data_IF_604333203187
#
_entry.id   IF_604333203187
#
_cell.length_a   1.000
_cell.length_b   1.000
_cell.length_c   1.000
_cell.angle_alpha   90.00
_cell.angle_beta   90.00
_cell.angle_gamma   90.00
#
_symmetry.space_group_name_H-M   'P 1'
#
loop_
_entity.id
_entity.type
_entity.pdbx_description
1 polymer ?
#
# COMPACT_ATOMS: atom_id res chain seq x y z
N UNK A 1 10.31 6.91 -44.48
CA UNK A 1 9.80 8.09 -43.85
C UNK A 1 8.25 8.47 -43.37
N UNK A 2 7.69 8.18 -41.99
CA UNK A 2 6.42 8.73 -41.66
C UNK A 2 6.36 9.62 -41.82
N UNK A 3 4.93 9.74 -42.07
CA UNK A 3 4.08 10.88 -42.75
C UNK A 3 2.94 10.88 -41.18
N UNK A 4 3.05 12.51 -40.79
CA UNK A 4 2.29 12.38 -39.59
C UNK A 4 0.54 13.22 -40.22
N UNK A 5 0.10 12.88 -39.93
CA UNK A 5 -1.61 13.52 -40.49
C UNK A 5 -1.87 14.28 -39.61
N UNK A 6 -1.87 15.88 -39.42
CA UNK A 6 -2.76 16.65 -39.15
C UNK A 6 -4.14 17.12 -39.30
N UNK A 7 -4.99 16.93 -38.32
CA UNK A 7 -6.53 17.38 -38.70
C UNK A 7 -6.79 18.48 -37.47
N UNK A 8 -6.77 19.33 -39.08
CA UNK A 8 -7.64 20.51 -38.44
C UNK A 8 -9.18 20.90 -38.60
N UNK A 9 -9.72 21.32 -37.23
CA UNK A 9 -11.27 21.63 -37.44
C UNK A 9 -11.99 22.47 -38.17
N UNK A 10 -12.44 22.55 -39.16
CA UNK A 10 -13.03 23.84 -40.01
C UNK A 10 -14.10 24.31 -38.93
N UNK A 11 -13.71 25.66 -38.94
CA UNK A 11 -14.81 26.39 -37.89
C UNK A 11 -15.82 27.47 -39.23
N UNK A 12 -17.19 27.01 -38.72
CA UNK A 12 -18.23 27.23 -39.52
C UNK A 12 -18.89 28.27 -38.42
N UNK A 13 -18.12 29.51 -39.01
CA UNK A 13 -19.43 31.10 -38.83
C UNK A 13 -20.01 31.74 -39.81
N UNK A 14 -21.45 31.56 -39.71
CA UNK A 14 -22.11 32.13 -40.65
C UNK A 14 -23.18 32.42 -39.97
N UNK A 15 -23.12 33.82 -39.67
CA UNK A 15 -24.14 34.61 -39.17
C UNK A 15 -24.69 36.05 -39.57
N UNK A 16 -25.97 35.91 -39.51
CA UNK A 16 -27.17 37.17 -39.78
C UNK A 16 -28.32 37.22 -39.25
N UNK A 17 -29.04 38.17 -39.21
CA UNK A 17 -29.36 38.40 -37.52
C UNK A 17 -31.11 39.06 -37.15
N UNK A 18 -31.53 38.69 -36.27
CA UNK A 18 -32.56 40.04 -35.86
C UNK A 18 -32.73 39.62 -34.40
N UNK A 19 -32.10 40.87 -33.47
CA UNK A 19 -33.11 41.29 -32.48
C UNK A 19 -34.24 40.95 -31.14
N UNK A 20 -34.04 40.69 -29.83
CA UNK A 20 -34.38 41.88 -29.56
C UNK A 20 -33.52 41.53 -28.04
N UNK A 21 -33.43 43.19 -27.56
CA UNK A 21 -33.32 43.70 -25.66
C UNK A 21 -33.59 42.63 -25.01
N UNK A 22 -33.04 42.12 -23.98
CA UNK A 22 -32.61 43.27 -22.88
C UNK A 22 -31.02 42.51 -21.71
N UNK A 23 -30.34 43.46 -21.40
CA UNK A 23 -29.28 43.32 -20.80
C UNK A 23 -29.01 42.94 -19.17
N UNK A 24 -27.65 42.14 -19.07
CA UNK A 24 -26.42 42.51 -18.19
C UNK A 24 -25.42 42.40 -18.33
N UNK A 25 -24.51 43.07 -17.89
CA UNK A 25 -23.15 42.51 -17.79
C UNK A 25 -22.91 41.73 -17.10
N UNK A 26 -21.98 40.37 -17.64
CA UNK A 26 -21.35 39.56 -16.88
C UNK A 26 -19.86 39.28 -17.47
N UNK A 27 -18.63 40.07 -16.89
CA UNK A 27 -17.17 40.27 -17.54
C UNK A 27 -16.59 38.31 -16.96
N UNK A 28 -16.32 37.95 -18.77
CA UNK A 28 -15.15 37.09 -18.70
C UNK A 28 -14.28 36.49 -17.96
N UNK A 29 -15.06 36.26 -16.84
CA UNK A 29 -13.73 35.26 -15.94
C UNK A 29 -13.69 34.19 -16.82
N UNK A 30 -12.77 33.93 -16.85
CA UNK A 30 -12.06 32.67 -17.42
C UNK A 30 -11.58 31.89 -16.06
N UNK A 31 -12.35 31.00 -15.96
CA UNK A 31 -11.89 30.01 -15.07
C UNK A 31 -10.89 29.02 -15.77
N UNK A 32 -9.56 29.81 -15.66
CA UNK A 32 -8.51 28.85 -15.25
C UNK A 32 -8.36 28.16 -14.30
N UNK A 33 -9.23 27.09 -14.40
CA UNK A 33 -9.08 25.53 -13.44
C UNK A 33 -7.44 25.22 -13.10
N UNK A 34 -6.60 25.72 -12.70
CA UNK A 34 -5.64 25.87 -11.54
C UNK A 34 -6.05 24.47 -11.28
N UNK A 35 -5.68 23.53 -11.84
CA UNK A 35 -5.34 21.94 -11.25
C UNK A 35 -4.72 22.01 -10.07
N UNK A 36 -4.94 22.35 -9.04
CA UNK A 36 -4.57 23.17 -7.72
C UNK A 36 -4.24 21.47 -6.93
N UNK A 37 -3.05 20.97 -7.58
CA UNK A 37 -2.06 19.94 -7.17
C UNK A 37 -1.81 19.80 -5.70
N UNK A 38 -2.72 19.83 -4.72
CA UNK A 38 -2.17 19.67 -3.20
C UNK A 38 -1.15 18.47 -3.00
N UNK A 39 -0.32 18.82 -3.41
CA UNK A 39 0.75 17.74 -3.06
C UNK A 39 1.08 18.24 -1.38
N UNK A 40 1.35 17.00 -1.24
CA UNK A 40 1.49 16.54 0.38
C UNK A 40 3.21 17.42 0.88
N UNK A 41 4.14 18.16 0.63
CA UNK A 41 5.38 18.75 0.80
C UNK A 41 5.57 17.73 1.74
N UNK A 42 6.49 16.74 1.01
CA UNK A 42 7.40 15.60 1.90
C UNK A 42 8.73 16.23 2.55
N UNK A 43 9.16 17.74 2.02
CA UNK A 43 10.75 18.45 2.21
C UNK A 43 10.67 18.50 3.67
N UNK A 44 9.64 18.60 4.71
CA UNK A 44 9.53 18.45 6.14
C UNK A 44 10.31 17.13 6.91
N UNK A 45 10.67 16.33 5.68
CA UNK A 45 11.00 14.83 6.12
C UNK A 45 12.78 15.03 5.89
N UNK A 46 12.84 15.24 7.58
CA UNK A 46 14.23 15.15 8.11
C UNK A 46 14.77 13.41 7.71
N UNK A 47 15.69 13.38 6.70
CA UNK A 47 16.74 12.33 6.84
C UNK A 47 15.97 10.98 6.23
N UNK A 48 15.18 10.62 5.44
CA UNK A 48 14.91 9.29 4.81
C UNK A 48 14.39 10.03 3.29
N UNK A 49 14.88 8.51 2.00
CA UNK A 49 14.10 9.00 0.89
C UNK A 49 12.58 9.65 0.77
N UNK A 50 12.60 10.05 -0.32
CA UNK A 50 11.49 11.41 -0.32
C UNK A 50 10.49 10.48 -0.44
N UNK A 51 8.90 10.45 -0.62
CA UNK A 51 8.30 9.47 -1.16
C UNK A 51 7.92 10.58 -2.53
N UNK A 52 7.55 9.05 -3.62
CA UNK A 52 7.02 9.80 -5.37
C UNK A 52 6.21 9.55 -5.47
N UNK A 53 5.27 10.94 -5.92
CA UNK A 53 3.84 9.89 -6.53
C UNK A 53 3.73 9.56 -7.71
N UNK A 54 3.09 8.01 -7.91
CA UNK A 54 3.27 6.93 -8.45
C UNK A 54 3.18 7.36 -10.10
N UNK A 55 2.41 8.50 -10.37
CA UNK A 55 2.33 9.33 -11.28
C UNK A 55 3.46 10.25 -11.58
N UNK A 56 4.01 10.99 -11.23
CA UNK A 56 5.70 11.23 -11.31
C UNK A 56 6.87 10.25 -11.07
N UNK A 57 6.43 9.50 -10.85
CA UNK A 57 7.44 7.75 -11.29
C UNK A 57 7.73 7.57 -12.44
N UNK A 58 8.37 6.87 -12.80
CA UNK A 58 8.81 6.09 -13.99
C UNK A 58 8.05 4.85 -13.78
N UNK A 59 6.98 4.21 -12.64
CA UNK A 59 6.63 2.89 -12.38
C UNK A 59 5.71 2.44 -13.65
N UNK A 60 6.36 1.56 -14.22
CA UNK A 60 5.78 0.55 -15.78
C UNK A 60 4.79 -0.49 -14.42
N UNK A 61 3.41 -0.71 -14.45
CA UNK A 61 2.64 -1.86 -14.36
C UNK A 61 3.25 -3.15 -15.34
N UNK A 62 3.07 -3.84 -14.84
CA UNK A 62 3.90 -5.40 -15.49
C UNK A 62 2.56 -5.83 -16.58
N UNK A 63 3.24 -6.55 -17.68
CA UNK A 63 2.30 -6.63 -18.95
C UNK A 63 1.59 -7.71 -18.29
N UNK A 64 2.01 -8.71 -17.67
CA UNK A 64 0.78 -9.85 -17.52
C UNK A 64 0.07 -9.49 -16.25
N UNK A 65 -0.09 -8.48 -15.58
CA UNK A 65 -0.76 -7.90 -14.53
C UNK A 65 0.09 -8.39 -13.14
N UNK A 66 -0.53 -7.38 -11.92
CA UNK A 66 0.42 -7.33 -10.76
C UNK A 66 -0.88 -8.98 -10.51
N UNK A 67 0.57 -9.98 -9.19
CA UNK A 67 0.11 -10.51 -8.35
C UNK A 67 -1.37 -10.62 -8.14
N UNK A 68 -1.77 -8.87 -7.42
CA UNK A 68 -3.46 -9.03 -7.03
C UNK A 68 -4.26 -9.37 -8.38
N UNK A 69 -4.13 -8.86 -9.49
CA UNK A 69 -4.89 -8.83 -10.35
C UNK A 69 -5.04 -10.09 -11.10
N UNK A 70 -4.35 -11.00 -10.66
CA UNK A 70 -4.40 -12.97 -10.78
C UNK A 70 -5.03 -13.43 -9.45
N UNK A 71 -5.03 -12.93 -8.44
CA UNK A 71 -5.83 -13.10 -6.94
C UNK A 71 -7.37 -13.49 -7.33
N UNK A 72 -7.65 -14.95 -6.97
CA UNK A 72 -9.40 -15.83 -6.73
C UNK A 72 -9.97 -14.79 -5.69
N UNK A 73 -11.51 -14.89 -5.44
CA UNK A 73 -11.92 -14.49 -4.80
C UNK A 73 -11.63 -15.50 -3.12
N UNK A 74 -11.29 -16.80 -3.18
CA UNK A 74 -10.85 -16.96 -1.67
C UNK A 74 -9.86 -16.81 -1.56
N UNK A 75 -8.80 -16.25 -2.60
CA UNK A 75 -7.35 -15.63 -1.95
C UNK A 75 -7.52 -13.91 -1.60
N UNK A 76 -8.81 -13.59 -1.99
CA UNK A 76 -9.08 -12.59 -1.68
C UNK A 76 -9.90 -12.29 -0.05
N UNK A 77 -10.64 -13.11 -0.06
CA UNK A 77 -11.09 -13.31 1.14
C UNK A 77 -10.35 -14.08 2.62
N UNK A 78 -9.31 -14.31 2.17
CA UNK A 78 -8.24 -15.09 3.18
C UNK A 78 -7.61 -13.49 3.54
N UNK A 79 -7.18 -12.85 2.49
CA UNK A 79 -6.23 -11.80 2.56
C UNK A 79 -6.90 -10.67 3.49
N UNK A 80 -8.25 -10.77 3.13
CA UNK A 80 -9.25 -9.62 3.88
C UNK A 80 -10.06 -10.25 5.85
N UNK A 81 -9.41 -11.67 5.62
CA UNK A 81 -9.72 -12.12 7.09
C UNK A 81 -9.08 -11.15 8.39
N UNK A 82 -10.05 -10.64 9.39
CA UNK A 82 -9.64 -9.93 10.83
C UNK A 82 -9.58 -8.41 10.15
N UNK A 83 -10.10 -8.26 8.62
CA UNK A 83 -10.78 -6.84 8.32
C UNK A 83 -12.01 -6.45 8.51
N UNK A 84 -11.98 -5.11 8.68
CA UNK A 84 -13.43 -4.41 9.01
C UNK A 84 -13.75 -3.68 7.65
N UNK A 85 -14.49 -3.95 7.05
CA UNK A 85 -14.97 -3.31 5.65
C UNK A 85 -16.10 -1.95 6.05
N UNK A 86 -15.28 -0.86 5.56
CA UNK A 86 -16.04 0.70 5.07
C UNK A 86 -16.64 0.58 4.30
N UNK A 87 -17.88 0.72 4.16
CA UNK A 87 -19.00 0.58 2.89
C UNK A 87 -19.14 2.21 2.71
N UNK A 88 -20.00 2.68 3.86
CA UNK A 88 -20.40 3.92 4.09
C UNK A 88 -19.77 5.03 4.13
N UNK A 89 -19.64 6.33 3.58
CA UNK A 89 -18.91 7.72 3.64
C UNK A 89 -19.20 7.88 5.13
N UNK A 90 -19.82 7.31 5.99
CA UNK A 90 -20.12 7.33 7.20
C UNK A 90 -18.80 6.93 8.12
N UNK A 91 -19.19 5.57 7.74
CA UNK A 91 -18.12 4.02 7.98
C UNK A 91 -16.77 5.00 7.93
N UNK A 92 -16.28 5.38 6.96
CA UNK A 92 -15.25 5.85 6.39
C UNK A 92 -14.52 7.14 7.15
N UNK A 93 -15.73 8.12 7.84
CA UNK A 93 -15.13 9.14 8.61
C UNK A 93 -14.12 8.71 9.98
N UNK A 94 -14.37 7.19 10.21
CA UNK A 94 -13.04 7.00 11.04
C UNK A 94 -11.62 7.44 10.78
N UNK A 95 -11.53 6.84 9.53
CA UNK A 95 -10.03 7.24 9.05
C UNK A 95 -9.21 8.35 9.45
N UNK A 96 -10.56 9.19 9.21
CA UNK A 96 -9.62 10.99 10.33
C UNK A 96 -9.33 10.65 11.62
N UNK A 97 -9.51 9.80 12.43
CA UNK A 97 -8.63 9.29 13.63
C UNK A 97 -7.95 8.70 13.88
N UNK A 98 -7.49 7.92 12.84
CA UNK A 98 -6.28 7.19 12.62
C UNK A 98 -4.77 7.61 12.30
N UNK A 99 -3.94 7.17 13.07
CA UNK A 99 -2.65 7.67 12.78
C UNK A 99 -2.14 7.36 11.62
N UNK A 100 -1.63 8.63 10.62
CA UNK A 100 -0.54 8.42 9.91
C UNK A 100 0.05 7.14 9.69
N UNK A 101 0.61 7.11 8.90
CA UNK A 101 2.27 5.68 8.57
C UNK A 101 2.01 4.52 9.55
N UNK A 102 0.78 4.45 10.01
CA UNK A 102 0.62 3.17 11.21
C UNK A 102 -0.85 2.56 10.26
N UNK A 103 -1.95 2.88 9.95
CA UNK A 103 -2.59 1.87 9.67
C UNK A 103 -2.64 1.51 7.84
N UNK A 104 -2.61 -0.20 7.84
CA UNK A 104 -2.23 -0.46 6.41
C UNK A 104 -3.77 -0.79 5.88
N UNK A 105 -4.10 -0.06 5.05
CA UNK A 105 -5.37 0.18 4.00
C UNK A 105 -5.80 -0.60 2.68
N UNK A 106 -6.58 -1.43 2.46
CA UNK A 106 -7.03 -2.65 1.85
C UNK A 106 -8.21 -2.07 1.08
N UNK A 107 -8.47 -2.12 0.07
CA UNK A 107 -9.43 -1.61 -1.05
C UNK A 107 -10.24 -2.15 -1.85
N UNK A 108 -11.56 -2.16 -2.13
CA UNK A 108 -12.06 -2.84 -4.11
C UNK A 108 -12.18 -1.66 -4.45
N UNK A 109 -12.36 -1.70 -5.59
CA UNK A 109 -13.22 -0.52 -6.10
C UNK A 109 -14.31 -1.15 -6.98
N UNK A 110 -15.72 -0.21 -6.33
CA UNK A 110 -16.85 -0.35 -6.94
C UNK A 110 -17.47 -0.55 -8.20
N UNK A 111 -16.89 0.09 -9.11
CA UNK A 111 -16.54 -0.15 -10.69
C UNK A 111 -16.17 -0.88 -10.94
N UNK A 112 -15.07 -1.08 -10.57
CA UNK A 112 -14.10 -2.26 -11.55
C UNK A 112 -13.86 -3.79 -10.72
N UNK A 113 -14.74 -3.64 -9.48
CA UNK A 113 -14.54 -4.85 -8.58
C UNK A 113 -12.70 -5.44 -8.62
N UNK A 114 -12.24 -4.67 -8.90
CA UNK A 114 -10.71 -4.88 -8.62
C UNK A 114 -10.14 -4.92 -7.19
N UNK A 115 -9.50 -5.90 -6.52
CA UNK A 115 -9.01 -6.21 -5.29
C UNK A 115 -7.25 -5.16 -5.17
N UNK A 116 -7.55 -4.18 -4.46
CA UNK A 116 -6.02 -3.96 -4.39
C UNK A 116 -5.35 -3.97 -2.37
N UNK A 117 -4.60 -4.35 -2.61
CA UNK A 117 -3.31 -4.74 -1.44
C UNK A 117 -3.23 -3.54 -0.60
N UNK A 118 -3.19 -2.37 -1.43
CA UNK A 118 -2.99 -0.88 -0.98
C UNK A 118 -2.07 -0.82 -0.31
N UNK A 119 -1.85 0.57 0.48
CA UNK A 119 -0.90 0.65 1.42
C UNK A 119 -0.83 1.33 2.87
N UNK A 120 -0.07 1.88 3.27
CA UNK A 120 0.07 2.92 4.75
C UNK A 120 -0.57 3.92 4.49
N UNK A 121 -1.51 4.55 5.36
CA UNK A 121 -2.22 5.71 5.18
C UNK A 121 -1.36 7.01 5.33
N UNK A 122 -1.02 7.68 4.42
CA UNK A 122 -0.32 8.86 4.41
C UNK A 122 -0.93 10.19 4.69
N UNK A 123 -2.18 10.38 4.32
CA UNK A 123 -3.02 11.59 4.36
C UNK A 123 -4.31 11.09 4.15
N UNK A 124 -4.95 11.97 4.85
CA UNK A 124 -6.51 11.68 5.08
C UNK A 124 -7.01 12.87 4.44
N UNK A 125 -7.81 13.32 3.09
CA UNK A 125 -8.50 14.50 2.93
C UNK A 125 -10.12 13.92 2.68
N UNK A 126 -10.86 13.79 3.52
CA UNK A 126 -12.01 13.23 4.00
C UNK A 126 -12.95 14.40 3.74
N UNK A 127 -13.95 14.11 2.60
CA UNK A 127 -14.81 13.58 2.39
C UNK A 127 -14.69 12.83 1.20
N UNK A 128 -13.56 13.28 0.78
CA UNK A 128 -13.19 13.49 -0.95
C UNK A 128 -12.23 11.67 -1.17
N UNK A 129 -10.68 12.04 -0.58
CA UNK A 129 -9.43 11.10 -1.08
C UNK A 129 -8.68 10.96 0.69
N UNK A 130 -7.94 9.41 -0.03
CA UNK A 130 -6.88 9.42 0.92
C UNK A 130 -5.77 9.24 0.37
N UNK A 131 -4.37 9.40 0.39
CA UNK A 131 -3.15 9.26 0.22
C UNK A 131 -3.03 8.20 0.85
N UNK A 132 -2.72 6.79 -0.16
CA UNK A 132 -1.82 5.34 0.57
C UNK A 132 -0.23 5.69 0.09
N UNK A 133 0.66 4.94 0.62
CA UNK A 133 2.13 4.94 0.44
C UNK A 133 2.81 3.32 0.23
N UNK A 134 2.83 2.81 -0.53
CA UNK A 134 4.07 1.38 -0.36
C UNK A 134 5.78 2.06 0.24
N UNK A 135 6.00 1.78 1.25
CA UNK A 135 7.50 2.11 2.06
C UNK A 135 8.15 1.08 1.43
N UNK A 136 7.82 -0.20 0.46
CA UNK A 136 8.99 -0.69 -0.18
C UNK A 136 9.50 -0.36 -1.36
N UNK A 137 8.65 0.39 -1.86
CA UNK A 137 8.70 1.14 -3.73
C UNK A 137 8.67 3.08 -3.40
N UNK A 138 8.89 3.12 -2.06
CA UNK A 138 8.50 4.51 -1.64
C UNK A 138 7.57 5.49 -2.45
N UNK A 139 6.33 5.33 -3.26
CA UNK A 139 5.44 5.16 -4.10
C UNK A 139 4.08 5.39 -3.23
N UNK A 140 3.65 6.61 -3.98
CA UNK A 140 2.24 7.22 -3.08
C UNK A 140 1.01 7.48 -4.41
N UNK A 141 0.28 7.17 -4.01
CA UNK A 141 -1.09 7.36 -4.63
C UNK A 141 -2.44 7.70 -4.08
N UNK A 142 -3.46 8.37 -4.55
CA UNK A 142 -4.07 8.80 -3.95
C UNK A 142 -5.81 7.25 -4.10
N UNK A 143 -6.48 7.57 -3.22
CA UNK A 143 -7.84 6.62 -3.43
C UNK A 143 -9.00 7.42 -2.72
N UNK A 144 -9.62 7.28 -3.91
CA UNK A 144 -11.25 8.25 -3.88
C UNK A 144 -11.85 7.55 -2.89
N UNK A 145 -12.62 8.44 -2.07
CA UNK A 145 -13.49 7.97 -1.01
C UNK A 145 -14.83 7.01 -1.52
N UNK A 146 -15.27 7.98 -2.61
CA UNK A 146 -17.06 8.04 -2.86
C UNK A 146 -17.40 6.33 -3.31
N UNK A 147 -16.29 6.21 -4.69
CA UNK A 147 -16.18 4.80 -5.28
C UNK A 147 -15.59 3.44 -4.64
N UNK A 148 -14.74 3.25 -3.81
CA UNK A 148 -13.63 2.51 -3.29
C UNK A 148 -14.50 1.79 -1.83
N UNK A 149 -14.78 0.72 -1.51
CA UNK A 149 -14.94 0.02 -0.28
C UNK A 149 -13.44 -0.11 0.14
N UNK A 150 -13.39 0.53 1.43
CA UNK A 150 -11.88 0.38 2.25
C UNK A 150 -12.76 -0.64 2.98
N UNK A 151 -11.16 -1.59 3.63
CA UNK A 151 -10.89 -2.25 4.24
C UNK A 151 -9.37 -1.72 5.48
N UNK A 152 -9.83 -2.07 7.09
CA UNK A 152 -9.20 -1.59 7.74
C UNK A 152 -8.93 -3.13 8.88
N UNK A 153 -7.90 -2.60 9.14
CA UNK A 153 -7.82 -4.52 10.50
C UNK A 153 -8.22 -3.68 11.88
N UNK A 154 -8.79 -4.97 11.92
CA UNK A 154 -9.89 -5.00 13.08
C UNK A 154 -8.93 -4.83 14.68
N UNK A 155 -8.88 -3.53 15.05
CA UNK A 155 -8.18 -3.41 16.22
C UNK A 155 -7.81 -4.36 17.47
N UNK A 156 -9.12 -5.56 17.63
CA UNK A 156 -9.07 -6.25 18.44
C UNK A 156 -8.61 -7.70 18.13
N UNK A 157 -8.28 -7.60 16.82
CA UNK A 157 -7.41 -8.89 16.31
C UNK A 157 -5.83 -8.45 16.33
N UNK A 158 -5.39 -7.42 16.85
CA UNK A 158 -3.88 -6.45 16.95
C UNK A 158 -3.19 -7.22 18.34
N UNK A 159 -4.01 -6.57 19.17
CA UNK A 159 -3.79 -7.49 20.67
C UNK A 159 -3.36 -8.61 20.76
N UNK A 160 -3.97 -9.77 19.80
CA UNK A 160 -3.65 -11.06 19.61
C UNK A 160 -2.79 -11.50 19.26
N UNK A 161 -1.89 -10.92 17.91
CA UNK A 161 -0.52 -11.44 17.51
C UNK A 161 0.39 -11.23 18.44
N UNK A 162 1.40 -12.50 18.87
CA UNK A 162 2.47 -12.03 19.62
C UNK A 162 3.55 -11.54 18.33
N UNK A 163 4.41 -11.04 18.90
CA UNK A 163 4.76 -9.63 18.26
C UNK A 163 6.33 -11.19 17.28
N UNK A 164 6.41 -11.12 15.49
CA UNK A 164 7.12 -11.88 15.28
C UNK A 164 8.64 -11.92 15.61
N UNK A 165 8.83 -11.08 16.52
CA UNK A 165 10.18 -10.58 17.20
C UNK A 165 10.33 -12.07 18.13
N UNK A 166 9.00 -12.49 18.97
CA UNK A 166 9.33 -13.74 19.67
C UNK A 166 9.43 -14.91 18.71
N UNK A 167 8.50 -15.17 18.02
CA UNK A 167 8.96 -16.74 17.11
C UNK A 167 10.32 -16.71 16.85
N UNK A 168 10.92 -15.66 16.32
CA UNK A 168 12.45 -15.86 15.84
C UNK A 168 13.28 -16.20 17.37
N UNK A 169 13.07 -15.57 18.37
CA UNK A 169 13.97 -15.54 19.26
C UNK A 169 13.78 -17.26 19.73
N UNK A 170 12.73 -17.44 20.30
CA UNK A 170 12.35 -19.06 20.55
C UNK A 170 12.81 -20.01 19.69
N UNK A 171 12.60 -19.99 17.91
CA UNK A 171 13.35 -20.93 17.54
C UNK A 171 14.99 -21.29 17.59
N UNK A 172 15.76 -20.04 17.81
CA UNK A 172 17.07 -19.48 17.80
C UNK A 172 17.95 -20.14 19.15
N UNK A 173 17.10 -20.12 20.35
CA UNK A 173 17.05 -20.43 22.04
C UNK A 173 16.73 -21.84 21.50
N UNK A 174 16.15 -22.93 20.72
CA UNK A 174 15.71 -24.25 20.86
C UNK A 174 16.52 -24.98 20.28
N UNK A 175 16.99 -24.13 19.15
CA UNK A 175 18.44 -24.89 18.53
C UNK A 175 20.18 -24.77 19.00
N UNK A 176 20.14 -24.03 20.05
CA UNK A 176 21.10 -23.65 21.18
C UNK A 176 21.13 -24.42 22.17
N UNK A 177 19.67 -24.92 22.93
CA UNK A 177 19.74 -25.82 23.69
C UNK A 177 20.15 -27.57 23.08
N UNK A 178 19.64 -27.74 22.26
CA UNK A 178 19.75 -29.24 21.20
C UNK A 178 21.14 -29.67 21.24
N UNK A 179 22.01 -28.46 20.68
CA UNK A 179 23.59 -28.77 20.39
C UNK A 179 23.95 -28.55 21.53
N UNK A 180 24.10 -27.98 23.45
CA UNK A 180 24.76 -28.31 24.31
C UNK A 180 24.58 -30.05 24.85
N UNK A 181 23.03 -30.20 24.84
CA UNK A 181 22.76 -31.57 25.60
C UNK A 181 23.55 -32.20 24.43
N UNK A 182 24.10 -32.29 23.30
CA UNK A 182 24.29 -33.46 22.36
C UNK A 182 25.84 -33.16 22.35
N UNK A 183 26.22 -32.43 23.24
CA UNK A 183 28.05 -31.89 23.02
C UNK A 183 28.18 -32.74 24.88
N UNK A 184 27.14 -32.54 25.64
CA UNK A 184 27.77 -33.15 26.99
C UNK A 184 27.37 -34.72 26.82
N UNK A 185 26.45 -35.11 26.02
CA UNK A 185 26.08 -36.82 25.61
C UNK A 185 27.19 -37.28 24.93
N UNK A 186 28.00 -36.42 24.65
CA UNK A 186 29.25 -37.06 23.72
C UNK A 186 30.24 -36.97 24.30
N UNK A 187 30.73 -35.95 25.54
CA UNK A 187 31.77 -35.77 26.18
C UNK A 187 32.00 -37.01 27.44
N UNK A 188 30.63 -37.45 27.51
CA UNK A 188 30.40 -38.69 28.62
C UNK A 188 30.90 -39.98 28.42
N UNK A 189 30.48 -40.23 26.60
CA UNK A 189 30.97 -41.64 25.49
C UNK A 189 32.23 -41.03 26.12
N UNK A 190 32.48 -40.27 25.57
CA UNK A 190 33.87 -40.40 25.35
C UNK A 190 34.85 -40.47 26.62
N UNK A 191 34.27 -40.04 27.54
CA UNK A 191 35.03 -40.51 28.95
C UNK A 191 34.64 -41.90 28.93
N UNK A 192 33.63 -42.02 28.75
CA UNK A 192 33.76 -43.85 29.18
C UNK A 192 34.76 -44.72 28.58
N UNK A 193 34.90 -44.57 26.82
CA UNK A 193 35.45 -45.06 26.28
C UNK A 193 37.32 -44.69 26.36
N UNK A 194 37.24 -44.04 27.28
CA UNK A 194 38.54 -43.57 27.88
C UNK A 194 39.22 -44.61 28.95
N UNK A 195 37.77 -44.36 30.01
CA UNK A 195 38.10 -45.50 31.04
C UNK A 195 38.01 -46.88 30.86
N UNK A 196 37.57 -47.29 29.86
CA UNK A 196 37.15 -48.35 29.12
C UNK A 196 38.51 -49.08 28.72
N UNK A 197 39.59 -47.87 28.13
CA UNK A 197 41.07 -48.05 27.87
C UNK A 197 40.60 -48.67 26.29
N UNK A 198 39.42 -47.87 25.41
CA UNK A 198 39.17 -48.37 24.13
C UNK A 198 39.75 -46.96 23.26
N UNK A 199 39.68 -45.72 24.12
CA UNK A 199 40.42 -44.59 23.43
C UNK A 199 41.75 -44.33 23.83
N UNK A 200 42.60 -45.17 22.62
CA UNK A 200 43.71 -44.90 22.76
C UNK A 200 44.18 -43.43 22.11
N UNK A 201 45.18 -42.78 22.74
CA UNK A 201 46.03 -41.48 21.94
C UNK A 201 46.62 -42.58 20.80
N UNK A 202 46.66 -41.21 19.34
CA UNK A 202 47.51 -41.69 18.40
C UNK A 202 48.81 -41.28 18.75
N UNK A 203 49.71 -42.26 19.04
CA UNK A 203 50.89 -42.51 18.91
C UNK A 203 51.85 -42.06 17.50
#
# INVERSE_FOLDING_TARGET
MKKRIIIQKKNTSSSDPTTTTFGDTYTNTNYDTDTFSDYSDTDSQRGGSRFVSIVESNYKAPKNGTVQDNMTKDEIRQKLEGYIPLRSMRDKKILTKLPNFKTWIRYINEETKQFRTGGLLMKVAYPDYIMLVNPSQNLTWSVQLSNNILFIRDPALQQQKPSQNQVKQSNKSKNVNNNKDEVEIIKDKLYQLYLEGRLQQKR
#
